data_IF_078951993501
#
_entry.id   IF_078951993501
#
_cell.length_a   1.000
_cell.length_b   1.000
_cell.length_c   1.000
_cell.angle_alpha   90.00
_cell.angle_beta   90.00
_cell.angle_gamma   90.00
#
_symmetry.space_group_name_H-M   'P 1'
#
loop_
_entity.id
_entity.type
_entity.pdbx_description
1 polymer ?
#
# COMPACT_ATOMS: atom_id res chain seq x y z
N UNK A 1 -11.67 -9.41 9.00
CA UNK A 1 -12.07 -8.72 9.93
C UNK A 1 -12.12 -9.79 11.20
N UNK A 2 -11.59 -8.99 11.90
CA UNK A 2 -11.24 -9.87 13.17
C UNK A 2 -12.32 -9.97 13.96
N UNK A 3 -12.44 -11.54 14.26
CA UNK A 3 -13.86 -11.64 15.48
C UNK A 3 -13.43 -11.16 17.04
N UNK A 4 -14.60 -11.36 17.88
CA UNK A 4 -14.58 -10.59 19.09
C UNK A 4 -13.62 -11.73 19.95
N UNK A 5 -13.43 -13.48 19.17
CA UNK A 5 -12.90 -14.34 20.19
C UNK A 5 -11.53 -14.09 19.60
N UNK A 6 -10.43 -13.27 18.96
CA UNK A 6 -9.52 -13.22 18.74
C UNK A 6 -8.68 -12.53 19.68
N UNK A 7 -9.25 -11.56 20.49
CA UNK A 7 -8.83 -10.80 21.49
C UNK A 7 -8.83 -11.51 22.86
N UNK A 8 -8.07 -11.27 23.57
CA UNK A 8 -7.64 -11.46 24.94
C UNK A 8 -8.26 -10.50 25.85
N UNK A 9 -9.21 -10.91 26.80
CA UNK A 9 -9.78 -9.80 27.10
C UNK A 9 -9.75 -10.14 28.35
N UNK A 10 -8.91 -11.05 29.18
CA UNK A 10 -7.98 -11.42 30.51
C UNK A 10 -7.11 -10.11 30.86
N UNK A 11 -7.41 -9.55 31.89
CA UNK A 11 -6.37 -9.16 32.61
C UNK A 11 -5.04 -8.90 32.64
N UNK A 12 -4.19 -7.82 31.80
CA UNK A 12 -2.63 -8.66 31.68
C UNK A 12 -1.40 -7.79 31.04
N UNK A 13 -0.18 -7.96 31.22
CA UNK A 13 0.56 -8.11 29.97
C UNK A 13 1.67 -9.13 29.45
N UNK A 14 1.52 -9.28 27.92
CA UNK A 14 2.46 -9.99 27.21
C UNK A 14 2.97 -8.90 26.77
N UNK A 15 4.81 -9.53 26.27
CA UNK A 15 4.86 -8.95 25.64
C UNK A 15 5.55 -9.15 24.63
N UNK A 16 5.24 -8.93 23.45
CA UNK A 16 5.09 -8.98 21.92
C UNK A 16 6.19 -8.97 21.31
N UNK A 17 7.12 -8.16 20.83
CA UNK A 17 8.45 -8.04 20.41
C UNK A 17 9.21 -6.58 21.72
N UNK A 18 10.56 -6.84 21.52
CA UNK A 18 11.51 -5.79 21.76
C UNK A 18 12.05 -5.03 20.96
N UNK A 19 11.39 -3.84 20.59
CA UNK A 19 11.48 -3.25 19.85
C UNK A 19 12.69 -1.88 19.76
N UNK A 20 13.47 -2.15 20.92
CA UNK A 20 14.37 -1.37 21.20
C UNK A 20 16.01 -1.43 20.90
N UNK A 21 15.65 -3.29 20.70
CA UNK A 21 16.67 -4.16 19.92
C UNK A 21 16.82 -3.43 18.35
N UNK A 22 16.14 -3.21 17.76
CA UNK A 22 16.03 -2.75 16.54
C UNK A 22 17.15 -1.47 16.14
N UNK A 23 17.07 -0.56 17.12
CA UNK A 23 17.81 0.15 16.97
C UNK A 23 19.07 0.14 17.02
N UNK A 24 19.71 -1.04 17.75
CA UNK A 24 20.78 -2.04 17.66
C UNK A 24 21.40 -2.17 16.02
N UNK A 25 20.34 -3.05 15.23
CA UNK A 25 20.43 -3.80 14.53
C UNK A 25 20.43 -3.00 12.81
N UNK A 26 19.41 -1.52 12.97
CA UNK A 26 19.35 -1.68 11.88
C UNK A 26 19.96 -0.13 12.31
N UNK A 27 20.49 0.69 10.56
CA UNK A 27 20.63 2.04 10.92
C UNK A 27 19.64 3.34 11.11
N UNK A 28 18.59 2.98 10.73
CA UNK A 28 17.77 3.65 10.97
C UNK A 28 15.91 2.65 10.99
N UNK A 29 15.08 3.40 12.18
CA UNK A 29 14.10 2.70 12.21
C UNK A 29 12.72 3.75 12.19
N UNK A 30 11.76 3.15 11.54
CA UNK A 30 10.40 4.09 11.14
C UNK A 30 9.38 3.97 12.61
N UNK A 31 8.53 5.31 12.26
CA UNK A 31 7.36 4.53 13.48
C UNK A 31 6.78 3.27 13.28
N UNK A 32 6.39 2.76 14.48
CA UNK A 32 6.35 1.35 14.25
C UNK A 32 4.31 1.31 14.17
N UNK A 33 4.16 0.59 13.18
CA UNK A 33 2.81 0.30 13.04
C UNK A 33 2.20 -1.53 13.76
N UNK A 34 1.04 -0.83 14.71
CA UNK A 34 0.42 -2.40 15.47
C UNK A 34 -0.70 -2.96 14.43
N UNK A 35 -0.63 -3.86 14.35
CA UNK A 35 -1.71 -5.17 13.76
C UNK A 35 -3.41 -4.64 14.38
N UNK A 36 -4.04 -5.28 14.17
CA UNK A 36 -5.28 -4.85 14.88
C UNK A 36 -5.64 -5.46 15.85
N UNK A 37 -4.93 -6.81 16.05
CA UNK A 37 -5.00 -7.83 17.09
C UNK A 37 -4.18 -7.58 17.97
N UNK A 38 -3.31 -6.62 18.14
CA UNK A 38 -2.03 -6.38 18.60
C UNK A 38 -0.80 -7.61 18.58
N UNK A 39 -0.61 -8.65 17.82
CA UNK A 39 -0.27 -9.65 17.88
C UNK A 39 1.10 -9.00 17.03
N UNK A 40 1.18 -8.14 16.56
CA UNK A 40 2.55 -7.91 15.55
C UNK A 40 2.47 -6.55 15.52
N UNK A 41 3.84 -6.11 15.76
CA UNK A 41 4.43 -4.64 15.18
C UNK A 41 5.45 -4.79 14.58
N UNK A 42 5.44 -3.32 13.65
CA UNK A 42 6.00 -3.69 12.18
C UNK A 42 6.57 -2.37 11.80
N UNK A 43 8.20 -2.00 11.70
CA UNK A 43 8.49 -1.20 11.10
C UNK A 43 9.30 -1.12 9.94
N UNK A 44 9.30 0.31 9.13
CA UNK A 44 10.64 0.00 8.37
C UNK A 44 11.73 0.48 8.64
N UNK A 45 12.54 -0.25 8.32
CA UNK A 45 14.10 -0.39 8.79
C UNK A 45 14.88 -0.12 7.54
N UNK A 46 15.86 0.90 7.96
CA UNK A 46 17.07 0.74 7.31
C UNK A 46 18.40 -0.19 7.57
N UNK A 47 18.83 -0.95 6.62
CA UNK A 47 19.62 -1.93 6.82
C UNK A 47 21.19 -1.65 5.98
N UNK A 48 21.42 -0.60 5.00
CA UNK A 48 22.40 -0.17 4.40
C UNK A 48 21.76 1.25 3.90
N UNK A 49 22.88 1.92 3.15
CA UNK A 49 22.54 2.84 2.48
C UNK A 49 21.93 2.67 0.87
N UNK A 50 20.41 2.65 1.01
CA UNK A 50 19.70 2.64 -0.17
C UNK A 50 18.76 1.26 -0.17
N UNK A 51 19.27 0.38 1.03
CA UNK A 51 18.49 -0.55 1.40
C UNK A 51 17.48 -0.74 2.54
N UNK A 52 16.30 -0.55 2.31
CA UNK A 52 15.16 -0.40 3.05
C UNK A 52 14.16 -1.99 3.24
N UNK A 53 13.99 -2.40 4.64
CA UNK A 53 13.19 -3.28 4.66
C UNK A 53 11.46 -3.07 5.78
N UNK A 54 11.39 -4.27 5.91
CA UNK A 54 10.03 -4.05 6.97
C UNK A 54 10.62 -4.92 8.11
N UNK A 55 10.81 -4.53 9.42
CA UNK A 55 10.88 -5.48 10.51
C UNK A 55 9.50 -6.06 11.31
N UNK A 56 8.90 -7.16 11.55
CA UNK A 56 7.76 -7.54 12.32
C UNK A 56 8.18 -8.39 13.12
N UNK A 57 8.13 -7.95 14.47
CA UNK A 57 8.24 -8.56 15.67
C UNK A 57 9.64 -9.02 16.08
N UNK A 58 10.80 -8.24 15.14
CA UNK A 58 12.35 -8.57 15.23
C UNK A 58 12.69 -9.45 14.11
N UNK A 59 11.55 -9.89 13.13
CA UNK A 59 12.00 -10.71 11.89
C UNK A 59 11.69 -9.86 10.56
N UNK A 60 12.90 -9.19 9.80
CA UNK A 60 12.94 -8.59 8.74
C UNK A 60 12.05 -9.58 7.64
N UNK A 61 11.41 -9.25 6.84
CA UNK A 61 10.97 -9.65 5.56
C UNK A 61 12.58 -10.03 4.85
N UNK A 62 11.69 -10.58 4.10
CA UNK A 62 13.22 -11.73 2.81
C UNK A 62 13.78 -10.95 1.74
N UNK A 63 12.61 -10.39 0.88
CA UNK A 63 12.78 -9.25 0.15
C UNK A 63 13.46 -7.46 0.93
N UNK A 64 14.59 -7.00 0.26
CA UNK A 64 14.95 -6.10 0.37
C UNK A 64 14.41 -4.98 -0.72
N UNK A 65 14.22 -3.72 -0.44
CA UNK A 65 13.57 -2.64 -1.63
C UNK A 65 14.37 -1.42 -1.44
N UNK A 66 14.55 -0.68 -2.40
CA UNK A 66 15.45 0.55 -2.64
C UNK A 66 14.44 1.91 -1.80
N UNK A 67 12.99 1.49 -1.82
CA UNK A 67 11.86 2.48 -1.06
C UNK A 67 11.12 1.71 -0.36
N UNK A 68 10.68 2.01 0.21
CA UNK A 68 8.89 1.44 1.14
C UNK A 68 8.18 2.77 2.23
N UNK A 69 7.44 2.67 1.30
CA UNK A 69 6.14 4.19 2.26
C UNK A 69 4.84 3.10 2.06
N UNK A 70 4.28 4.43 2.73
CA UNK A 70 2.81 3.70 3.34
C UNK A 70 2.41 2.29 4.24
N UNK A 71 3.43 2.22 5.17
CA UNK A 71 3.17 0.87 5.73
C UNK A 71 2.02 0.93 6.69
N UNK A 72 1.47 -0.35 6.52
CA UNK A 72 0.31 -0.38 6.56
C UNK A 72 -0.33 -1.77 7.22
N UNK A 73 -1.17 -2.21 8.33
CA UNK A 73 -1.74 -3.03 8.45
C UNK A 73 -3.37 -3.26 7.55
N UNK A 74 -3.71 -4.47 7.10
CA UNK A 74 -5.30 -4.49 6.48
C UNK A 74 -6.23 -5.15 7.55
N UNK A 75 -7.08 -4.70 7.68
CA UNK A 75 -8.48 -5.20 8.47
C UNK A 75 -8.51 -6.75 8.82
N UNK A 76 -7.52 -7.56 7.84
CA UNK A 76 -7.59 -8.97 8.29
C UNK A 76 -6.15 -9.34 8.74
N UNK A 77 -5.48 -8.16 8.83
CA UNK A 77 -4.33 -8.12 9.42
C UNK A 77 -3.10 -9.10 8.94
N UNK A 78 -2.90 -8.56 7.66
CA UNK A 78 -1.74 -8.47 6.30
C UNK A 78 -1.05 -7.62 6.56
N UNK A 79 0.18 -7.29 6.29
CA UNK A 79 1.08 -6.24 6.15
C UNK A 79 1.46 -6.01 5.01
N UNK A 80 1.13 -4.16 4.72
CA UNK A 80 0.95 -4.09 3.15
C UNK A 80 1.87 -2.62 3.32
N UNK A 81 2.97 -2.67 2.13
CA UNK A 81 3.12 -1.42 1.53
C UNK A 81 3.60 -1.09 0.34
N UNK A 82 3.89 0.41 -0.03
CA UNK A 82 4.36 0.78 -1.29
C UNK A 82 5.70 0.66 -1.18
N UNK A 83 6.33 -0.23 -2.19
CA UNK A 83 7.68 -0.93 -2.25
C UNK A 83 8.17 -0.41 -3.53
N UNK A 84 9.44 -0.05 -3.71
CA UNK A 84 10.33 -0.05 -4.92
C UNK A 84 11.27 -0.46 -5.32
N UNK A 85 11.62 -0.81 -6.60
CA UNK A 85 12.97 -1.63 -6.55
C UNK A 85 12.83 -1.34 -7.95
N UNK A 86 14.37 -1.04 -8.28
CA UNK A 86 14.97 -0.60 -9.63
C UNK A 86 14.44 0.58 -10.21
N UNK A 87 13.86 1.37 -8.98
CA UNK A 87 12.37 2.61 -9.32
C UNK A 87 11.45 2.63 -10.06
N UNK A 88 11.03 1.21 -10.04
CA UNK A 88 9.47 0.77 -10.31
C UNK A 88 8.50 0.91 -8.86
N UNK A 89 7.77 0.85 -8.80
CA UNK A 89 7.03 1.06 -7.57
C UNK A 89 5.62 -0.35 -8.05
N UNK A 90 5.26 -0.99 -6.35
CA UNK A 90 4.17 -1.82 -6.58
C UNK A 90 3.60 -2.09 -5.75
N UNK A 91 2.86 -2.93 -4.71
CA UNK A 91 2.30 -2.85 -3.53
C UNK A 91 3.15 -4.31 -2.95
N UNK A 92 3.13 -4.43 -1.75
CA UNK A 92 4.07 -5.29 -1.22
C UNK A 92 2.61 -6.30 -0.16
N UNK A 93 2.81 -7.30 -0.11
CA UNK A 93 1.55 -7.97 0.70
C UNK A 93 2.41 -8.64 1.53
N UNK A 94 2.60 -8.57 3.23
CA UNK A 94 3.52 -9.57 3.84
C UNK A 94 4.63 -9.81 3.30
N UNK A 95 5.57 -8.70 2.67
CA UNK A 95 6.75 -9.16 2.12
C UNK A 95 6.73 -9.57 0.73
N UNK A 96 6.00 -9.97 0.04
CA UNK A 96 5.61 -10.33 -1.24
C UNK A 96 5.03 -9.20 -2.10
N UNK A 97 6.12 -8.79 -3.68
CA UNK A 97 5.40 -8.01 -4.02
C UNK A 97 4.39 -8.27 -5.08
N UNK A 98 3.83 -7.48 -5.54
CA UNK A 98 2.81 -8.00 -6.85
C UNK A 98 2.99 -8.10 -8.02
N UNK A 99 2.84 -8.65 -8.85
CA UNK A 99 3.54 -9.17 -9.94
C UNK A 99 3.61 -8.29 -10.94
N UNK A 100 2.76 -6.98 -11.17
CA UNK A 100 2.73 -6.04 -11.81
C UNK A 100 4.00 -4.87 -11.16
N UNK A 101 4.50 -3.83 -11.98
CA UNK A 101 5.50 -2.79 -11.35
C UNK A 101 4.86 -2.16 -12.31
N UNK A 102 4.52 -0.51 -11.95
CA UNK A 102 4.14 0.71 -12.25
C UNK A 102 5.44 2.12 -11.64
N UNK A 103 5.24 2.72 -12.78
CA UNK A 103 5.80 4.13 -12.55
C UNK A 103 5.99 4.72 -11.18
N UNK A 104 4.38 4.59 -10.83
CA UNK A 104 4.00 5.05 -9.11
C UNK A 104 2.78 4.55 -8.74
N UNK A 105 2.19 4.40 -7.72
CA UNK A 105 1.30 3.70 -6.73
C UNK A 105 1.63 4.47 -5.53
N UNK A 106 -0.06 4.93 -5.08
CA UNK A 106 -0.16 5.45 -4.59
C UNK A 106 -2.14 5.61 -3.72
N UNK A 107 -2.67 5.83 -2.84
CA UNK A 107 -3.87 5.45 -2.50
C UNK A 107 -4.45 4.01 -2.10
N UNK A 108 -3.19 3.40 -1.08
CA UNK A 108 -3.57 2.36 -0.97
C UNK A 108 -4.86 2.05 0.05
N UNK A 109 -5.97 1.28 -0.44
CA UNK A 109 -7.36 1.00 0.27
C UNK A 109 -7.81 -0.57 0.28
N UNK A 110 -8.41 -0.62 1.30
CA UNK A 110 -8.85 -2.18 1.81
C UNK A 110 -10.30 -2.27 1.12
N UNK A 111 -10.93 -3.56 1.43
CA UNK A 111 -11.80 -3.67 1.65
C UNK A 111 -12.48 -3.94 2.96
N UNK A 112 -13.43 -3.46 3.52
CA UNK A 112 -14.08 -3.61 4.90
C UNK A 112 -13.15 -5.59 5.93
N UNK A 113 -13.91 -6.35 4.64
CA UNK A 113 -13.04 -7.66 5.59
C UNK A 113 -11.17 -8.14 5.50
N UNK A 114 -11.18 -6.62 4.73
CA UNK A 114 -9.43 -6.97 4.62
C UNK A 114 -8.70 -7.99 3.17
N UNK A 115 -9.84 -8.36 2.59
CA UNK A 115 -9.62 -9.39 1.53
C UNK A 115 -8.93 -8.81 0.10
N UNK A 116 -9.54 -7.77 0.27
CA UNK A 116 -9.43 -6.69 -1.25
C UNK A 116 -8.50 -5.97 -0.99
N UNK A 117 -7.33 -5.23 -1.66
CA UNK A 117 -6.47 -4.23 -1.57
C UNK A 117 -6.29 -3.72 -2.88
N UNK A 118 -7.07 -2.01 -3.02
CA UNK A 118 -6.67 -1.46 -4.39
C UNK A 118 -5.61 -0.44 -4.24
N UNK A 119 -5.37 -0.18 -5.32
CA UNK A 119 -4.52 0.95 -5.11
C UNK A 119 -4.73 1.74 -6.55
N UNK A 120 -4.94 3.01 -6.71
CA UNK A 120 -4.39 3.66 -7.78
C UNK A 120 -2.88 3.56 -8.51
N UNK A 121 -2.64 3.42 -9.30
CA UNK A 121 -0.92 3.32 -10.64
C UNK A 121 -1.04 4.10 -11.52
N UNK A 122 -0.03 4.11 -11.98
CA UNK A 122 0.58 5.29 -12.86
C UNK A 122 1.23 4.15 -13.55
N UNK A 123 1.16 3.82 -15.20
CA UNK A 123 1.75 2.93 -15.99
C UNK A 123 1.62 4.06 -17.32
N UNK A 124 2.92 3.95 -18.15
CA UNK A 124 3.22 4.76 -19.15
C UNK A 124 2.79 6.64 -19.10
N UNK A 125 3.01 6.82 -18.05
CA UNK A 125 2.24 8.57 -18.09
C UNK A 125 0.71 8.51 -17.90
N UNK A 126 -0.01 7.35 -17.89
CA UNK A 126 -1.23 7.32 -17.44
C UNK A 126 -1.27 6.84 -16.57
N UNK A 127 -3.15 7.15 -16.04
CA UNK A 127 -3.57 6.95 -14.80
C UNK A 127 -4.47 5.16 -15.01
N UNK A 128 -4.84 4.36 -13.86
CA UNK A 128 -5.68 3.55 -13.77
C UNK A 128 -6.21 2.98 -12.35
N UNK A 129 -6.82 2.02 -11.77
CA UNK A 129 -6.75 1.60 -10.86
C UNK A 129 -6.07 -0.08 -10.83
N UNK A 130 -5.95 -0.47 -9.85
CA UNK A 130 -5.56 -2.32 -9.67
C UNK A 130 -6.17 -2.74 -8.60
N UNK A 131 -6.67 -3.52 -8.04
CA UNK A 131 -7.32 -4.70 -7.64
C UNK A 131 -7.22 -5.84 -7.21
N UNK A 132 -5.65 -6.30 -6.18
CA UNK A 132 -5.40 -7.44 -5.93
C UNK A 132 -4.50 -7.87 -7.21
N UNK A 133 -3.70 -6.60 -7.95
CA UNK A 133 -2.84 -6.79 -9.15
C UNK A 133 -3.22 -7.30 -10.27
N UNK A 134 -4.52 -7.01 -10.21
CA UNK A 134 -5.89 -6.90 -11.33
C UNK A 134 -5.94 -5.10 -12.13
N UNK A 135 -4.93 -5.03 -12.95
CA UNK A 135 -5.00 -3.71 -13.01
C UNK A 135 -6.33 -3.43 -14.06
N UNK A 136 -7.25 -2.16 -14.64
CA UNK A 136 -8.25 -1.99 -14.97
C UNK A 136 -7.31 -2.22 -17.00
N UNK A 137 -8.34 -2.82 -17.69
CA UNK A 137 -8.05 -2.54 -19.40
C UNK A 137 -8.13 -1.36 -19.42
N UNK A 138 -8.33 -0.25 -19.49
CA UNK A 138 -8.03 0.96 -19.87
C UNK A 138 -7.22 1.65 -19.12
N UNK A 139 -6.17 2.87 -19.33
CA UNK A 139 -5.45 4.43 -19.08
C UNK A 139 -6.05 5.46 -19.21
N UNK A 140 -6.05 5.82 -18.17
CA UNK A 140 -6.92 7.62 -18.37
C UNK A 140 -5.40 8.53 -18.40
N UNK A 141 -5.36 9.74 -19.75
CA UNK A 141 -4.37 10.95 -18.79
C UNK A 141 -4.38 11.39 -18.03
N UNK A 142 -5.47 11.25 -17.03
CA UNK A 142 -6.04 11.76 -15.40
C UNK A 142 -6.90 10.87 -14.84
N UNK A 143 -6.88 10.93 -13.78
CA UNK A 143 -7.63 9.86 -12.46
C UNK A 143 -7.54 10.87 -11.72
N UNK A 144 -8.62 11.22 -10.52
CA UNK A 144 -9.01 11.67 -9.79
C UNK A 144 -10.23 10.89 -8.85
N UNK A 145 -10.48 11.12 -7.34
CA UNK A 145 -10.79 10.12 -6.52
C UNK A 145 -10.69 8.65 -6.37
N UNK A 146 -10.05 8.04 -6.67
CA UNK A 146 -9.85 6.50 -6.39
C UNK A 146 -10.99 6.45 -5.19
N UNK A 147 -11.54 5.30 -5.73
CA UNK A 147 -12.79 4.86 -4.37
C UNK A 147 -12.33 3.20 -4.51
N UNK A 148 -12.78 2.25 -3.55
CA UNK A 148 -13.33 1.13 -3.46
C UNK A 148 -14.57 1.06 -3.26
N UNK A 149 -15.49 0.39 -3.86
CA UNK A 149 -16.80 0.36 -3.12
C UNK A 149 -17.00 -0.19 -2.32
N UNK A 150 -18.13 -0.02 -1.36
CA UNK A 150 -18.58 -0.71 0.15
C UNK A 150 -17.97 -2.10 0.29
N UNK A 151 -18.44 -3.14 -0.53
CA UNK A 151 -17.94 -4.30 -0.34
C UNK A 151 -16.63 -4.63 -1.01
N UNK A 152 -16.09 -4.03 -1.58
CA UNK A 152 -14.65 -4.01 -1.45
C UNK A 152 -14.78 -5.00 -3.21
N UNK A 153 -15.26 -5.00 -4.15
CA UNK A 153 -15.29 -5.96 -4.73
C UNK A 153 -14.67 -5.20 -6.19
N UNK A 154 -15.19 -4.13 -6.52
CA UNK A 154 -15.24 -3.10 -7.29
C UNK A 154 -14.23 -1.47 -6.75
N UNK A 155 -13.67 -1.49 -8.04
CA UNK A 155 -12.57 0.33 -8.07
C UNK A 155 -13.45 1.44 -9.23
N UNK A 156 -13.39 2.38 -8.76
CA UNK A 156 -13.84 3.50 -9.31
C UNK A 156 -13.17 4.45 -9.26
N UNK A 157 -13.23 5.38 -10.33
CA UNK A 157 -12.41 7.02 -10.46
C UNK A 157 -12.78 7.70 -10.99
N UNK A 158 -13.22 8.88 -10.73
CA UNK A 158 -13.10 10.21 -11.77
C UNK A 158 -12.18 10.43 -13.05
N UNK A 159 -12.18 10.26 -14.40
CA UNK A 159 -11.31 9.86 -15.39
C UNK A 159 -11.65 11.50 -16.36
N UNK A 160 -10.39 11.56 -17.22
CA UNK A 160 -10.40 12.34 -18.74
C UNK A 160 -10.81 11.40 -19.16
N UNK A 161 -11.92 11.41 -19.80
CA UNK A 161 -12.14 10.40 -21.18
C UNK A 161 -11.42 10.74 -22.74
N UNK A 162 -11.42 12.05 -22.96
CA UNK A 162 -10.85 12.65 -24.09
C UNK A 162 -9.44 13.60 -23.80
N UNK A 163 -8.09 13.17 -24.17
CA UNK A 163 -7.27 13.88 -24.23
C UNK A 163 -7.01 15.37 -24.76
N UNK A 164 -6.56 16.23 -23.85
CA UNK A 164 -6.46 17.69 -23.96
C UNK A 164 -5.32 18.19 -22.74
N UNK A 165 -4.71 19.29 -23.64
CA UNK A 165 -3.76 20.09 -23.00
C UNK A 165 -4.27 21.44 -21.94
N UNK A 166 -3.91 21.70 -20.89
CA UNK A 166 -4.91 22.46 -19.83
C UNK A 166 -4.75 24.10 -20.70
N UNK A 167 -3.96 24.31 -21.96
CA UNK A 167 -4.29 25.31 -23.28
C UNK A 167 -5.80 25.38 -23.78
N UNK A 168 -6.14 24.21 -24.05
CA UNK A 168 -6.90 24.08 -25.26
C UNK A 168 -8.45 24.03 -24.30
N UNK A 169 -8.88 25.45 -24.05
CA UNK A 169 -10.18 25.85 -23.77
C UNK A 169 -11.44 25.64 -24.47
N UNK A 170 -11.13 25.48 -25.87
CA UNK A 170 -12.32 25.23 -26.49
C UNK A 170 -12.42 23.99 -26.29
N UNK A 171 -11.75 22.76 -26.71
CA UNK A 171 -11.89 21.66 -26.12
C UNK A 171 -12.24 21.45 -24.85
N UNK A 172 -12.14 22.21 -24.05
CA UNK A 172 -12.66 22.10 -22.64
C UNK A 172 -14.16 22.91 -22.43
N UNK A 173 -14.52 23.56 -23.57
CA UNK A 173 -16.09 23.99 -23.49
C UNK A 173 -17.08 23.08 -24.39
N UNK A 174 -16.09 22.29 -24.97
CA UNK A 174 -16.92 21.13 -25.59
C UNK A 174 -17.39 20.33 -24.72
N UNK A 175 -17.24 20.36 -23.25
CA UNK A 175 -17.41 19.32 -22.72
C UNK A 175 -16.65 18.02 -22.45
N UNK A 176 -15.29 17.90 -22.70
CA UNK A 176 -14.46 17.16 -22.52
C UNK A 176 -14.03 17.72 -21.00
N UNK A 177 -14.34 17.24 -20.04
CA UNK A 177 -13.83 17.09 -18.68
C UNK A 177 -14.00 16.20 -17.60
#
# INVERSE_FOLDING_TARGET
>A
MLTKSEWDWELGSRKIADTKQWHHRFNWVEEPYVSPNGEKIAAIVNQAEGEFNVCVNGDAWETVFDKIWYLRFAPDGRLTALVSEMGEWTVAVDGTPWDNKFGYVWNLMFSPDGKNIAAAVQRDMSYCMALNDVVWENTFPNMTHPTLSPDGTQTAAAVQVAEFSEGEIHKFQQGAY
#
